data_IF_722394924748
#
_entry.id   IF_722394924748
#
_cell.length_a   1.000
_cell.length_b   1.000
_cell.length_c   1.000
_cell.angle_alpha   90.00
_cell.angle_beta   90.00
_cell.angle_gamma   90.00
#
_symmetry.space_group_name_H-M   'P 1'
#
loop_
_entity.id
_entity.type
_entity.pdbx_description
1 polymer ?
#
# COMPACT_ATOMS: atom_id res chain seq x y z
N UNK A 1 -12.93 30.48 3.33
CA UNK A 1 -11.95 30.43 2.05
C UNK A 1 -12.65 28.67 1.73
N UNK A 2 -13.78 28.32 2.36
CA UNK A 2 -14.24 26.84 2.22
C UNK A 2 -14.71 26.38 0.50
N UNK A 3 -14.47 27.29 -0.56
CA UNK A 3 -14.90 26.76 -1.83
C UNK A 3 -14.04 25.81 -2.70
N UNK A 4 -12.51 26.40 -2.08
CA UNK A 4 -11.43 25.21 -2.65
C UNK A 4 -11.46 23.78 -2.40
N UNK A 5 -11.53 23.61 -0.90
CA UNK A 5 -11.68 22.45 -0.78
C UNK A 5 -12.51 21.68 -1.09
N UNK A 6 -14.00 21.68 -1.48
CA UNK A 6 -15.28 21.29 -2.05
C UNK A 6 -14.80 20.77 -3.35
N UNK A 7 -14.30 22.01 -4.13
CA UNK A 7 -13.58 21.96 -5.64
C UNK A 7 -12.87 21.07 -5.87
N UNK A 8 -11.51 21.12 -5.02
CA UNK A 8 -10.99 19.85 -5.27
C UNK A 8 -11.37 18.47 -4.78
N UNK A 9 -12.30 18.41 -4.09
CA UNK A 9 -12.95 17.49 -3.40
C UNK A 9 -13.40 16.71 -4.79
N UNK A 10 -14.16 17.60 -5.52
CA UNK A 10 -14.83 17.03 -7.17
C UNK A 10 -14.09 16.77 -7.87
N UNK A 11 -13.06 17.15 -7.77
CA UNK A 11 -11.97 17.09 -9.00
C UNK A 11 -11.31 15.55 -8.83
N UNK A 12 -11.07 15.03 -7.17
CA UNK A 12 -10.56 13.90 -6.63
C UNK A 12 -11.73 12.77 -7.53
N UNK A 13 -12.91 12.96 -7.08
CA UNK A 13 -14.15 12.28 -7.68
C UNK A 13 -14.52 11.89 -8.79
N UNK A 14 -13.84 13.39 -9.37
CA UNK A 14 -14.13 12.79 -11.38
C UNK A 14 -12.82 12.21 -11.94
N UNK A 15 -11.52 12.15 -11.23
CA UNK A 15 -10.41 11.29 -11.43
C UNK A 15 -10.33 9.84 -10.97
N UNK A 16 -11.06 9.55 -9.58
CA UNK A 16 -11.89 8.30 -9.20
C UNK A 16 -12.80 7.45 -10.58
N UNK A 17 -14.00 8.17 -10.73
CA UNK A 17 -14.78 7.81 -11.36
C UNK A 17 -14.35 7.40 -12.37
N UNK A 18 -13.25 8.06 -13.40
CA UNK A 18 -12.61 7.88 -14.49
C UNK A 18 -12.00 6.30 -14.46
N UNK A 19 -11.56 6.07 -13.43
CA UNK A 19 -10.66 4.84 -12.75
C UNK A 19 -11.80 3.64 -12.75
N UNK A 20 -13.08 3.53 -12.79
CA UNK A 20 -13.97 2.63 -12.42
C UNK A 20 -14.94 2.61 -13.71
N UNK A 21 -15.02 3.49 -14.85
CA UNK A 21 -15.55 2.44 -15.88
C UNK A 21 -14.77 2.07 -16.51
N UNK A 22 -15.26 0.77 -16.79
CA UNK A 22 -14.65 -0.15 -17.55
C UNK A 22 -16.43 -0.64 -18.18
N UNK A 23 -16.14 -0.98 -19.48
CA UNK A 23 -17.27 -1.35 -20.12
C UNK A 23 -17.59 -2.84 -19.96
N UNK A 24 -18.68 -2.45 -19.13
CA UNK A 24 -19.56 -4.37 -19.28
C UNK A 24 -20.04 -4.92 -20.74
N UNK A 25 -19.06 -5.43 -21.19
CA UNK A 25 -19.76 -6.29 -22.24
C UNK A 25 -19.90 -7.42 -21.87
N UNK A 26 -20.96 -7.69 -22.29
CA UNK A 26 -21.90 -9.23 -21.31
C UNK A 26 -21.86 -9.44 -23.22
N UNK A 27 -21.12 -11.54 -22.52
CA UNK A 27 -21.24 -12.10 -23.25
C UNK A 27 -22.17 -13.21 -22.61
N UNK A 28 -23.26 -13.62 -23.38
CA UNK A 28 -24.47 -14.50 -22.93
C UNK A 28 -23.55 -15.97 -23.02
N UNK A 29 -23.74 -16.84 -21.80
CA UNK A 29 -23.16 -18.14 -22.26
C UNK A 29 -24.80 -18.84 -21.58
N UNK A 30 -25.07 -19.58 -23.10
CA UNK A 30 -25.64 -20.91 -23.20
C UNK A 30 -25.85 -21.92 -21.90
N UNK A 31 -27.25 -21.63 -21.50
CA UNK A 31 -26.66 -23.22 -20.34
C UNK A 31 -27.92 -24.30 -21.12
N UNK A 32 -27.09 -25.47 -21.06
CA UNK A 32 -27.52 -26.69 -21.69
C UNK A 32 -28.60 -27.30 -20.05
N UNK A 33 -29.68 -27.81 -21.18
CA UNK A 33 -30.81 -28.47 -19.90
C UNK A 33 -30.31 -29.77 -20.14
N UNK A 34 -31.07 -30.25 -18.68
CA UNK A 34 -30.50 -32.07 -18.82
C UNK A 34 -32.22 -32.54 -18.72
N UNK A 35 -32.44 -33.64 -19.68
CA UNK A 35 -33.70 -34.39 -19.89
C UNK A 35 -33.32 -35.39 -19.30
N UNK A 36 -34.51 -35.77 -18.87
CA UNK A 36 -34.48 -36.97 -17.56
C UNK A 36 -34.96 -38.35 -18.96
N UNK A 37 -34.37 -39.23 -18.69
CA UNK A 37 -34.76 -40.79 -18.33
C UNK A 37 -34.83 -41.47 -17.76
N UNK A 38 -35.78 -42.62 -17.60
CA UNK A 38 -35.72 -43.56 -16.66
C UNK A 38 -35.39 -44.57 -16.49
N UNK A 39 -34.88 -45.68 -15.79
CA UNK A 39 -34.28 -46.43 -15.22
C UNK A 39 -34.76 -47.76 -16.44
N UNK A 40 -34.01 -49.06 -16.00
CA UNK A 40 -34.31 -50.03 -14.77
C UNK A 40 -33.27 -50.58 -14.16
N UNK A 41 -33.31 -51.12 -12.32
CA UNK A 41 -32.45 -51.38 -11.65
C UNK A 41 -31.63 -52.52 -11.77
N UNK A 42 -30.27 -52.63 -10.79
CA UNK A 42 -29.97 -53.84 -10.72
C UNK A 42 -29.22 -53.34 -9.20
N UNK A 43 -29.40 -54.41 -8.11
CA UNK A 43 -29.58 -53.81 -6.79
C UNK A 43 -27.36 -54.90 -6.34
N UNK A 44 -26.97 -53.43 -6.35
CA UNK A 44 -25.35 -54.20 -4.80
C UNK A 44 -25.52 -53.20 -3.70
N UNK A 45 -24.77 -54.16 -2.99
CA UNK A 45 -25.57 -53.67 -1.63
C UNK A 45 -23.90 -52.67 -1.04
N UNK A 46 -24.27 -51.88 -0.69
CA UNK A 46 -23.17 -50.81 0.58
C UNK A 46 -23.73 -51.18 2.26
N UNK A 47 -22.56 -51.99 2.55
CA UNK A 47 -22.53 -52.05 3.96
C UNK A 47 -22.34 -50.25 4.91
N UNK A 48 -24.04 -50.23 5.74
CA UNK A 48 -23.79 -49.31 6.52
C UNK A 48 -22.87 -49.45 7.79
N UNK A 49 -21.51 -48.62 7.62
CA UNK A 49 -21.32 -48.34 9.11
C UNK A 49 -21.76 -47.12 9.82
N UNK A 50 -22.58 -47.56 11.46
CA UNK A 50 -23.16 -46.54 12.40
C UNK A 50 -22.14 -45.15 12.83
N UNK A 51 -23.17 -44.32 13.02
CA UNK A 51 -22.15 -42.94 13.25
C UNK A 51 -22.08 -43.19 15.05
N UNK A 52 -21.14 -43.00 14.99
CA UNK A 52 -20.87 -42.63 16.84
C UNK A 52 -21.04 -41.24 17.47
N UNK A 53 -21.62 -41.48 18.79
CA UNK A 53 -22.71 -39.78 18.93
C UNK A 53 -21.12 -39.38 20.37
N UNK A 54 -21.25 -37.83 19.34
CA UNK A 54 -20.18 -36.83 20.43
C UNK A 54 -20.51 -37.22 21.69
N UNK A 55 -18.92 -37.79 22.49
CA UNK A 55 -18.79 -37.66 23.72
C UNK A 55 -18.44 -35.62 24.38
N UNK A 56 -19.43 -35.73 25.83
CA UNK A 56 -19.35 -34.34 26.38
C UNK A 56 -17.99 -33.83 26.84
N UNK A 57 -17.67 -32.66 27.08
CA UNK A 57 -16.81 -31.84 27.44
C UNK A 57 -16.31 -32.43 29.29
N UNK A 58 -14.96 -32.26 29.44
CA UNK A 58 -14.69 -32.38 30.71
C UNK A 58 -14.06 -31.48 31.24
N UNK A 59 -14.23 -30.99 32.67
CA UNK A 59 -14.09 -29.88 33.28
C UNK A 59 -12.90 -29.91 34.03
N UNK A 60 -12.18 -28.42 33.77
CA UNK A 60 -11.37 -27.93 34.37
C UNK A 60 -10.68 -28.17 35.50
N UNK A 61 -10.07 -28.40 36.09
CA UNK A 61 -9.27 -28.62 37.31
C UNK A 61 -8.29 -27.62 37.97
N UNK A 62 -8.72 -27.11 39.06
CA UNK A 62 -8.10 -25.62 39.79
C UNK A 62 -6.53 -25.53 39.94
N UNK A 63 -5.89 -24.55 39.88
CA UNK A 63 -4.84 -23.94 40.15
C UNK A 63 -4.71 -24.26 41.98
N UNK A 64 -3.28 -24.28 41.99
CA UNK A 64 -2.69 -23.95 43.61
C UNK A 64 -0.82 -23.77 43.30
N UNK A 65 -0.46 -23.23 44.13
CA UNK A 65 0.82 -21.97 44.36
C UNK A 65 2.21 -22.36 44.81
N UNK A 66 3.30 -21.70 44.27
CA UNK A 66 3.76 -19.96 44.64
C UNK A 66 4.83 -20.09 44.29
N UNK A 67 5.29 -18.60 44.30
CA UNK A 67 6.01 -17.30 44.36
C UNK A 67 7.79 -18.17 44.70
N UNK A 68 8.75 -16.68 44.11
CA UNK A 68 8.53 -15.71 43.79
C UNK A 68 9.83 -14.94 43.21
N UNK A 69 10.23 -14.18 42.66
CA UNK A 69 11.42 -13.03 42.52
C UNK A 69 12.56 -13.70 41.19
N UNK A 70 12.69 -12.56 40.26
CA UNK A 70 13.84 -11.88 39.60
C UNK A 70 15.33 -12.50 40.02
N UNK A 71 16.32 -11.57 39.50
CA UNK A 71 16.12 -10.78 38.14
C UNK A 71 16.86 -11.10 36.76
N UNK A 72 17.38 -10.34 36.13
CA UNK A 72 18.68 -9.95 34.46
C UNK A 72 19.09 -10.81 33.82
N UNK A 73 19.27 -10.33 32.75
CA UNK A 73 19.83 -10.69 31.56
C UNK A 73 21.65 -10.28 31.36
N UNK A 74 22.41 -10.91 30.87
CA UNK A 74 22.32 -10.48 29.42
C UNK A 74 23.15 -11.84 28.45
N UNK A 75 23.00 -11.71 27.72
CA UNK A 75 23.82 -12.55 26.55
C UNK A 75 25.43 -12.42 26.84
N UNK A 76 26.13 -14.13 26.60
CA UNK A 76 27.49 -13.43 25.83
C UNK A 76 27.68 -14.17 24.40
N UNK A 77 28.70 -13.62 23.30
CA UNK A 77 29.17 -14.60 22.05
C UNK A 77 29.67 -15.46 22.37
N UNK A 78 30.44 -15.78 21.25
CA UNK A 78 31.44 -16.49 20.72
C UNK A 78 31.94 -18.03 21.24
N UNK A 79 32.67 -18.63 20.75
CA UNK A 79 33.42 -19.61 19.99
C UNK A 79 33.20 -20.69 19.88
N UNK A 80 33.60 -21.05 18.03
CA UNK A 80 34.35 -21.90 17.58
C UNK A 80 33.84 -23.29 17.32
N UNK A 81 34.34 -24.05 16.42
CA UNK A 81 34.61 -25.06 15.63
C UNK A 81 33.33 -26.21 15.17
N UNK A 82 33.38 -26.38 13.81
CA UNK A 82 33.19 -27.75 13.15
C UNK A 82 33.81 -29.02 14.16
N UNK A 83 33.07 -30.53 13.37
CA UNK A 83 33.14 -31.11 12.15
C UNK A 83 32.16 -31.82 11.38
N UNK A 84 32.47 -31.81 10.20
CA UNK A 84 31.74 -33.09 9.35
C UNK A 84 30.89 -32.97 8.37
N UNK A 85 31.19 -33.50 7.47
CA UNK A 85 30.37 -34.19 6.09
C UNK A 85 29.46 -35.06 6.24
N UNK A 86 28.67 -35.43 5.41
CA UNK A 86 29.21 -36.61 4.11
C UNK A 86 29.17 -35.99 2.41
N UNK A 87 29.78 -36.82 1.60
CA UNK A 87 29.92 -36.30 0.56
C UNK A 87 29.03 -36.76 -0.59
N UNK A 88 29.12 -36.17 -2.09
CA UNK A 88 29.47 -37.25 -3.15
C UNK A 88 29.77 -36.40 -4.45
N UNK A 89 29.57 -37.60 -5.02
CA UNK A 89 30.92 -37.20 -6.49
C UNK A 89 30.43 -36.82 -7.60
N UNK A 90 31.04 -36.37 -8.00
CA UNK A 90 30.82 -36.16 -9.72
C UNK A 90 31.76 -36.98 -10.89
N UNK A 91 31.04 -37.46 -12.05
CA UNK A 91 31.18 -38.16 -12.79
C UNK A 91 32.00 -37.14 -14.11
N UNK A 92 33.12 -37.97 -14.81
CA UNK A 92 34.31 -37.44 -15.62
C UNK A 92 34.41 -37.75 -17.21
N UNK A 93 34.64 -37.10 -18.16
CA UNK A 93 33.88 -37.16 -19.67
C UNK A 93 34.87 -38.18 -20.58
N UNK A 94 34.74 -38.22 -21.42
CA UNK A 94 35.49 -39.69 -22.07
C UNK A 94 36.09 -38.91 -23.07
N UNK A 95 37.36 -40.52 -23.84
CA UNK A 95 37.94 -39.89 -24.36
C UNK A 95 38.02 -41.10 -25.90
N UNK A 96 38.75 -40.28 -26.90
CA UNK A 96 39.08 -41.15 -27.93
C UNK A 96 40.12 -40.37 -28.89
N UNK A 97 40.90 -40.58 -29.81
CA UNK A 97 41.86 -41.61 -30.10
C UNK A 97 42.40 -41.45 -31.12
N UNK A 98 43.86 -41.56 -30.94
CA UNK A 98 44.77 -41.34 -32.26
C UNK A 98 45.22 -42.32 -32.95
N UNK A 99 45.50 -42.87 -34.17
CA UNK A 99 47.11 -42.08 -34.55
C UNK A 99 47.06 -42.03 -36.10
N UNK A 100 48.38 -40.93 -36.68
CA UNK A 100 48.62 -40.97 -37.45
C UNK A 100 49.47 -40.00 -38.16
N UNK A 101 50.59 -40.15 -38.62
CA UNK A 101 52.08 -39.19 -38.54
C UNK A 101 51.75 -39.25 -39.90
N UNK A 102 52.53 -37.85 -40.45
CA UNK A 102 53.26 -37.16 -41.73
C UNK A 102 53.67 -36.05 -42.11
N UNK A 103 55.06 -35.72 -41.76
CA UNK A 103 55.64 -34.58 -42.36
C UNK A 103 55.18 -33.97 -44.13
N UNK A 104 55.49 -33.20 -44.21
CA UNK A 104 56.69 -32.17 -44.19
C UNK A 104 56.42 -30.80 -44.11
N UNK A 105 57.72 -30.11 -43.45
CA UNK A 105 59.36 -29.61 -44.19
C UNK A 105 58.82 -27.92 -45.01
N UNK A 106 59.15 -26.95 -44.14
CA UNK A 106 58.99 -25.76 -44.47
C UNK A 106 59.77 -24.80 -45.51
N UNK A 107 59.17 -23.92 -46.89
CA UNK A 107 59.68 -23.23 -47.54
C UNK A 107 58.78 -21.78 -47.24
N UNK A 108 59.82 -21.01 -46.66
CA UNK A 108 60.21 -19.50 -47.77
C UNK A 108 59.17 -18.62 -48.12
N UNK A 109 58.97 -17.16 -48.10
CA UNK A 109 57.63 -16.32 -48.61
C UNK A 109 58.28 -15.66 -50.06
N UNK A 110 57.03 -15.34 -51.08
CA UNK A 110 57.28 -14.75 -52.06
C UNK A 110 55.99 -13.17 -51.91
N UNK A 111 56.67 -12.29 -52.02
CA UNK A 111 56.07 -11.49 -52.45
C UNK A 111 55.27 -11.29 -53.90
N UNK A 112 54.34 -10.54 -54.25
CA UNK A 112 53.31 -10.54 -54.93
C UNK A 112 52.57 -9.30 -54.34
N UNK A 113 52.84 -8.16 -54.91
CA UNK A 113 51.87 -6.87 -55.11
C UNK A 113 50.94 -6.94 -55.65
N UNK A 114 49.58 -5.81 -55.99
CA UNK A 114 48.77 -5.43 -54.92
C UNK A 114 47.50 -5.54 -55.94
N UNK A 115 46.73 -6.90 -55.76
CA UNK A 115 45.18 -7.13 -56.25
C UNK A 115 44.06 -6.36 -56.07
N UNK A 116 43.16 -5.47 -56.08
CA UNK A 116 42.41 -4.51 -55.79
C UNK A 116 41.27 -5.57 -54.92
N UNK A 117 41.45 -5.09 -53.66
CA UNK A 117 39.83 -5.34 -52.46
C UNK A 117 38.75 -5.71 -53.29
N UNK A 118 38.08 -6.45 -53.58
CA UNK A 118 36.45 -6.72 -52.98
C UNK A 118 36.26 -5.67 -50.89
N UNK A 119 36.42 -4.53 -51.11
CA UNK A 119 35.95 -4.04 -49.99
C UNK A 119 34.82 -4.84 -48.97
N UNK A 120 35.80 -5.47 -47.59
CA UNK A 120 35.11 -5.58 -46.66
C UNK A 120 34.03 -5.08 -46.69
N UNK A 121 32.65 -4.95 -47.34
CA UNK A 121 31.71 -4.23 -46.88
C UNK A 121 31.15 -4.87 -45.30
N UNK A 122 31.63 -3.42 -45.01
CA UNK A 122 31.28 -3.17 -43.53
C UNK A 122 29.71 -3.44 -43.88
N UNK A 123 29.01 -4.52 -43.06
CA UNK A 123 28.07 -4.69 -42.94
C UNK A 123 27.62 -3.99 -42.27
N UNK A 124 27.26 -2.71 -42.38
CA UNK A 124 26.84 -1.43 -41.21
C UNK A 124 25.71 -2.59 -40.73
N UNK A 125 25.96 -2.91 -39.46
CA UNK A 125 25.25 -3.39 -38.61
C UNK A 125 24.00 -2.34 -38.22
N UNK A 126 23.10 -2.29 -39.23
CA UNK A 126 21.80 -1.76 -39.16
C UNK A 126 21.19 -2.20 -37.94
N UNK A 127 21.38 -1.80 -36.85
CA UNK A 127 20.43 -1.84 -35.68
C UNK A 127 18.93 -0.99 -35.93
N UNK A 128 17.61 -2.02 -36.93
CA UNK A 128 17.33 -1.01 -37.54
C UNK A 128 15.90 -0.69 -36.12
N UNK A 129 16.47 -0.88 -35.08
CA UNK A 129 15.44 -0.35 -33.60
C UNK A 129 16.24 0.70 -32.88
N UNK A 130 15.64 1.58 -32.98
CA UNK A 130 15.11 3.08 -32.42
C UNK A 130 15.22 2.22 -30.91
N UNK A 131 16.63 2.13 -30.06
CA UNK A 131 16.50 1.59 -28.61
C UNK A 131 15.94 2.47 -27.44
N UNK A 132 15.17 3.76 -27.78
CA UNK A 132 14.52 4.72 -27.39
C UNK A 132 13.67 4.07 -26.38
N UNK A 133 12.80 4.48 -25.26
CA UNK A 133 12.26 4.07 -24.45
C UNK A 133 10.70 4.17 -25.61
N UNK A 134 10.53 5.50 -25.93
CA UNK A 134 9.72 5.64 -27.59
C UNK A 134 9.47 4.79 -27.84
N UNK A 135 10.50 4.16 -28.61
CA UNK A 135 10.78 2.92 -29.90
C UNK A 135 10.37 1.80 -29.51
N UNK A 136 10.77 1.32 -28.07
CA UNK A 136 10.12 0.13 -27.43
C UNK A 136 8.73 0.33 -27.16
N UNK A 137 8.18 1.41 -26.58
CA UNK A 137 6.77 1.69 -26.31
C UNK A 137 6.15 1.30 -27.75
N UNK A 138 6.48 1.54 -28.60
CA UNK A 138 5.29 1.34 -29.76
C UNK A 138 6.04 0.09 -30.69
N UNK A 139 6.64 -0.49 -30.76
CA UNK A 139 6.57 -2.13 -30.92
C UNK A 139 6.43 -2.45 -29.85
N UNK A 140 5.98 -2.34 -28.38
CA UNK A 140 5.47 -3.51 -27.55
C UNK A 140 4.30 -3.80 -28.12
N UNK A 141 4.00 -5.08 -27.36
CA UNK A 141 2.46 -6.13 -27.24
C UNK A 141 1.59 -5.06 -26.97
N UNK A 142 0.21 -5.26 -27.33
CA UNK A 142 -0.74 -4.74 -26.53
C UNK A 142 -0.92 -4.85 -25.45
N UNK A 143 -0.77 -5.70 -24.66
CA UNK A 143 -0.70 -5.96 -23.03
C UNK A 143 0.38 -5.02 -22.49
N UNK A 144 1.14 -5.29 -23.31
CA UNK A 144 2.42 -4.72 -22.27
C UNK A 144 2.59 -3.18 -22.26
N UNK A 145 1.63 -2.22 -23.37
CA UNK A 145 1.61 -1.39 -23.66
C UNK A 145 0.34 -0.87 -22.51
N UNK A 146 -0.78 -1.67 -22.43
CA UNK A 146 -2.02 -1.10 -21.24
C UNK A 146 -1.25 -1.26 -19.81
N UNK A 147 -0.26 -1.94 -19.72
CA UNK A 147 0.62 -2.09 -18.43
C UNK A 147 1.18 -1.21 -18.07
N UNK A 148 2.20 -0.57 -19.11
CA UNK A 148 2.95 0.74 -18.98
C UNK A 148 2.06 1.89 -18.49
N UNK A 149 0.87 1.86 -19.51
CA UNK A 149 0.27 2.89 -19.55
C UNK A 149 -0.71 2.94 -18.17
N UNK A 150 -0.93 2.07 -17.88
CA UNK A 150 -1.81 1.68 -16.76
C UNK A 150 -0.79 2.31 -15.32
N UNK A 151 0.15 2.12 -15.30
CA UNK A 151 1.37 2.49 -14.12
C UNK A 151 1.47 3.82 -14.22
N UNK A 152 1.66 4.08 -15.51
CA UNK A 152 1.55 6.10 -16.04
C UNK A 152 0.71 6.32 -15.40
N UNK A 153 -0.21 6.02 -15.30
CA UNK A 153 -1.87 6.11 -14.92
C UNK A 153 -1.48 6.58 -13.21
N UNK A 154 -1.12 5.51 -12.93
CA UNK A 154 -1.12 5.27 -11.23
C UNK A 154 -0.25 6.74 -10.44
N UNK A 155 0.88 6.57 -11.02
CA UNK A 155 1.84 7.36 -11.09
C UNK A 155 1.23 9.17 -11.01
N UNK A 156 0.29 9.26 -12.22
CA UNK A 156 0.21 10.94 -11.87
C UNK A 156 -0.87 10.20 -11.22
N UNK A 157 -2.02 9.70 -10.56
CA UNK A 157 -2.85 9.94 -9.47
C UNK A 157 -1.81 9.46 -8.24
N UNK A 158 -1.15 9.28 -8.15
CA UNK A 158 0.22 9.17 -6.91
C UNK A 158 0.28 10.77 -6.58
N UNK A 159 1.15 11.59 -7.34
CA UNK A 159 1.28 12.62 -7.27
C UNK A 159 0.06 13.52 -7.24
N UNK A 160 -0.91 13.80 -7.88
CA UNK A 160 -2.25 14.30 -7.56
C UNK A 160 -2.70 14.19 -6.47
N UNK A 161 -3.15 12.88 -5.67
CA UNK A 161 -3.25 12.71 -4.27
C UNK A 161 -2.58 13.42 -3.98
N UNK A 162 -0.63 13.32 -3.64
CA UNK A 162 -0.11 13.90 -2.72
C UNK A 162 0.17 15.40 -2.71
N UNK A 163 -0.26 15.83 -3.71
CA UNK A 163 -0.49 17.55 -3.42
C UNK A 163 -1.52 18.50 -3.04
N UNK A 164 -2.68 17.65 -2.76
CA UNK A 164 -3.80 17.69 -2.58
C UNK A 164 -3.63 17.24 -1.09
N UNK A 165 -3.20 16.06 -0.73
CA UNK A 165 -3.24 16.04 0.92
C UNK A 165 -2.28 16.17 1.61
N UNK A 166 -1.04 16.97 0.95
CA UNK A 166 -0.12 18.02 1.67
C UNK A 166 -0.32 19.02 1.94
N UNK A 167 -1.61 20.21 1.21
CA UNK A 167 -2.35 21.04 1.47
C UNK A 167 -2.91 20.84 2.30
N UNK A 168 -4.29 19.85 2.48
CA UNK A 168 -5.11 19.58 3.81
C UNK A 168 -4.61 18.94 4.76
N UNK A 169 -3.29 18.02 4.79
CA UNK A 169 -2.92 18.39 6.03
C UNK A 169 -2.43 19.31 6.68
N UNK A 170 -1.82 19.81 5.74
CA UNK A 170 -0.84 20.97 6.57
C UNK A 170 -1.60 21.95 6.90
N UNK A 171 -2.86 22.56 6.43
CA UNK A 171 -3.66 23.46 6.93
C UNK A 171 -4.85 22.90 8.36
N UNK A 172 -4.90 21.46 8.23
CA UNK A 172 -5.29 21.31 9.44
C UNK A 172 -5.02 20.91 10.62
N UNK A 173 -3.39 20.56 10.26
CA UNK A 173 -2.88 20.37 11.49
C UNK A 173 -2.47 22.21 12.10
N UNK A 174 -2.30 22.75 11.20
CA UNK A 174 -1.64 24.05 11.59
C UNK A 174 -2.98 25.05 12.28
N UNK A 175 -4.22 24.23 12.17
CA UNK A 175 -5.40 24.36 12.50
C UNK A 175 -5.60 23.94 14.13
N UNK A 176 -5.42 23.05 13.76
CA UNK A 176 -5.30 21.89 15.46
C UNK A 176 -4.20 22.81 16.52
N UNK A 177 -2.96 22.99 15.56
CA UNK A 177 -2.00 23.49 17.12
C UNK A 177 -2.11 24.99 17.41
N UNK A 178 -2.99 25.45 16.47
CA UNK A 178 -3.31 26.73 16.77
C UNK A 178 -4.56 26.92 17.94
N UNK A 179 -5.64 25.89 17.20
CA UNK A 179 -6.66 25.96 18.47
C UNK A 179 -6.42 25.59 19.91
N UNK A 180 -5.44 24.16 19.71
CA UNK A 180 -4.50 23.83 21.38
C UNK A 180 -3.81 24.81 22.01
N UNK A 181 -3.20 25.76 21.19
CA UNK A 181 -2.76 26.99 22.06
C UNK A 181 -3.42 27.55 22.61
N UNK A 182 -4.55 28.24 21.81
CA UNK A 182 -5.66 29.01 22.49
C UNK A 182 -6.34 27.81 23.60
N UNK A 183 -6.74 26.98 23.28
CA UNK A 183 -7.00 26.53 24.36
C UNK A 183 -6.08 26.45 26.52
N UNK A 184 -4.96 26.00 25.65
CA UNK A 184 -4.02 26.19 26.51
C UNK A 184 -3.81 27.36 27.98
N UNK A 185 -4.02 28.42 26.84
CA UNK A 185 -4.35 29.81 27.13
C UNK A 185 -5.46 30.35 28.18
N UNK A 186 -6.36 30.05 27.54
CA UNK A 186 -7.86 30.09 28.07
C UNK A 186 -7.63 29.80 29.53
N UNK A 187 -8.19 30.60 30.57
CA UNK A 187 -8.99 30.20 31.77
C UNK A 187 -10.09 29.50 32.23
N UNK A 188 -11.12 28.87 31.01
CA UNK A 188 -11.61 28.27 31.05
C UNK A 188 -12.45 27.41 30.06
N UNK A 189 -13.46 27.19 30.14
CA UNK A 189 -14.38 26.13 28.69
C UNK A 189 -14.92 27.35 27.77
N UNK A 190 -15.75 28.74 28.60
CA UNK A 190 -16.57 29.33 27.89
C UNK A 190 -15.63 30.67 27.13
N UNK A 191 -14.56 30.92 28.20
CA UNK A 191 -13.72 32.08 27.53
C UNK A 191 -12.48 31.41 25.94
N UNK A 192 -12.37 30.35 26.31
CA UNK A 192 -12.04 29.19 25.15
C UNK A 192 -12.51 29.06 24.00
N UNK A 193 -14.04 28.96 24.02
CA UNK A 193 -15.39 29.37 23.28
C UNK A 193 -15.42 30.31 22.69
N UNK A 194 -15.12 31.71 23.30
CA UNK A 194 -15.15 32.90 22.48
C UNK A 194 -13.74 33.27 21.92
N UNK A 195 -12.75 32.98 22.39
CA UNK A 195 -11.64 33.05 21.79
C UNK A 195 -11.09 31.70 20.27
N UNK A 196 -11.78 30.82 19.68
CA UNK A 196 -12.25 30.38 18.89
C UNK A 196 -12.88 31.32 17.58
N UNK A 197 -14.09 31.20 18.25
CA UNK A 197 -14.83 31.79 17.25
C UNK A 197 -15.54 31.43 16.65
N UNK A 198 -15.99 31.53 15.40
CA UNK A 198 -17.24 30.48 14.89
C UNK A 198 -16.79 29.84 13.75
N UNK A 199 -15.11 29.74 13.69
CA UNK A 199 -14.30 28.54 13.08
C UNK A 199 -14.90 27.68 12.79
N UNK A 200 -14.83 26.85 11.61
CA UNK A 200 -15.28 25.40 11.65
C UNK A 200 -14.59 24.62 11.55
N UNK A 201 -13.50 24.91 12.86
CA UNK A 201 -12.27 23.89 12.88
C UNK A 201 -12.95 22.48 14.23
N UNK A 202 -12.65 21.53 14.20
CA UNK A 202 -12.44 20.42 14.58
C UNK A 202 -12.43 21.01 16.22
N UNK A 203 -10.98 21.22 16.73
CA UNK A 203 -11.03 22.17 18.11
C UNK A 203 -12.13 23.13 18.44
N UNK A 204 -12.67 23.90 17.80
CA UNK A 204 -13.95 24.11 18.02
C UNK A 204 -15.36 23.68 18.04
N UNK A 205 -15.02 22.78 17.60
CA UNK A 205 -15.96 21.39 17.29
C UNK A 205 -15.84 20.47 19.30
N UNK A 206 -14.91 20.44 19.65
CA UNK A 206 -14.54 20.03 21.01
C UNK A 206 -15.14 20.68 21.86
N UNK A 207 -14.71 21.24 21.81
CA UNK A 207 -14.88 22.58 22.95
C UNK A 207 -16.68 23.29 23.15
N UNK A 208 -17.73 22.76 21.77
CA UNK A 208 -18.99 23.21 21.49
C UNK A 208 -19.67 22.28 21.73
N UNK A 209 -19.33 21.00 21.69
CA UNK A 209 -19.63 19.70 22.35
C UNK A 209 -19.95 19.50 24.11
N UNK A 210 -18.64 19.89 24.39
CA UNK A 210 -18.12 19.47 25.79
C UNK A 210 -19.73 20.88 26.16
N UNK A 211 -20.06 22.19 25.49
CA UNK A 211 -20.98 23.09 26.35
C UNK A 211 -22.11 23.16 25.84
N UNK A 212 -22.52 22.38 24.98
CA UNK A 212 -23.85 21.37 24.84
C UNK A 212 -23.80 20.36 25.69
N UNK A 213 -23.12 19.76 25.80
CA UNK A 213 -23.36 18.27 27.07
C UNK A 213 -23.62 19.52 28.25
N UNK A 214 -22.74 20.20 28.44
CA UNK A 214 -22.81 21.00 30.12
C UNK A 214 -24.17 21.11 29.86
N UNK A 215 -24.35 21.86 29.27
CA UNK A 215 -26.17 22.32 29.05
C UNK A 215 -27.36 21.58 29.24
N UNK A 216 -26.91 20.16 28.73
CA UNK A 216 -28.14 19.09 28.56
C UNK A 216 -28.16 18.49 29.50
N UNK A 217 -26.93 18.50 30.26
CA UNK A 217 -26.79 17.77 31.41
C UNK A 217 -26.97 18.56 33.00
N UNK A 218 -27.30 20.15 32.57
CA UNK A 218 -27.72 20.65 33.74
C UNK A 218 -28.29 20.34 34.91
N UNK A 219 -27.78 19.94 36.67
CA UNK A 219 -28.32 19.47 37.91
C UNK A 219 -27.90 18.17 37.59
N UNK A 220 -27.72 17.44 36.59
CA UNK A 220 -27.53 16.16 37.06
C UNK A 220 -25.47 16.11 37.54
N UNK A 221 -25.21 14.96 37.96
CA UNK A 221 -23.55 14.98 38.59
C UNK A 221 -22.17 14.88 37.66
N UNK A 222 -21.33 16.02 37.98
CA UNK A 222 -20.47 16.27 37.62
C UNK A 222 -19.73 15.38 37.37
N UNK A 223 -19.42 13.77 38.10
CA UNK A 223 -18.75 12.90 37.09
C UNK A 223 -19.30 12.20 35.79
N UNK A 224 -21.17 12.25 35.82
CA UNK A 224 -21.38 11.53 34.75
C UNK A 224 -21.36 12.59 33.25
N UNK A 225 -21.06 13.98 33.75
CA UNK A 225 -21.22 14.99 32.44
C UNK A 225 -19.68 14.69 32.10
N UNK A 226 -19.00 14.47 33.05
CA UNK A 226 -17.19 14.36 32.44
C UNK A 226 -16.81 13.44 31.43
N UNK A 227 -17.75 12.12 32.03
CA UNK A 227 -17.83 10.94 30.91
C UNK A 227 -18.35 10.90 30.14
N UNK A 228 -19.68 11.20 30.20
CA UNK A 228 -20.14 12.09 28.54
C UNK A 228 -19.77 13.08 27.38
N UNK A 229 -18.90 13.71 28.09
CA UNK A 229 -17.84 14.46 27.44
C UNK A 229 -17.12 14.08 26.71
N UNK A 230 -16.30 13.12 27.36
CA UNK A 230 -15.17 12.02 27.32
C UNK A 230 -15.84 11.22 25.83
N UNK A 231 -16.40 10.62 25.79
CA UNK A 231 -17.03 9.70 24.91
C UNK A 231 -17.21 10.64 23.78
N UNK A 232 -18.03 12.05 23.85
CA UNK A 232 -18.32 13.14 22.95
C UNK A 232 -16.99 13.58 22.18
N UNK A 233 -16.10 13.58 22.61
CA UNK A 233 -14.97 14.17 22.20
C UNK A 233 -14.10 12.66 21.62
N UNK A 234 -13.98 11.73 22.23
CA UNK A 234 -13.53 10.49 21.61
C UNK A 234 -14.31 10.27 19.82
N UNK A 235 -15.40 10.13 19.95
CA UNK A 235 -16.26 9.81 18.65
C UNK A 235 -15.63 11.32 17.72
N UNK A 236 -15.70 12.68 18.16
CA UNK A 236 -15.43 13.71 16.60
C UNK A 236 -13.80 13.49 16.54
N UNK A 237 -13.08 13.17 17.38
CA UNK A 237 -11.40 12.89 17.31
C UNK A 237 -10.73 11.64 16.26
N UNK A 238 -11.86 10.66 16.54
CA UNK A 238 -12.08 9.00 15.75
C UNK A 238 -12.82 9.79 14.44
N UNK A 239 -13.51 10.44 14.14
CA UNK A 239 -14.15 10.74 13.26
C UNK A 239 -13.21 11.61 11.77
N UNK A 240 -12.47 13.02 12.49
CA UNK A 240 -11.55 14.00 11.96
C UNK A 240 -10.63 12.98 11.50
N UNK A 241 -9.94 11.99 12.50
CA UNK A 241 -8.91 11.46 11.71
C UNK A 241 -9.44 10.55 10.53
N UNK A 242 -10.10 9.82 10.80
CA UNK A 242 -10.81 8.90 9.67
C UNK A 242 -11.51 9.81 8.59
N UNK A 243 -11.55 10.81 8.32
CA UNK A 243 -11.87 11.63 7.47
C UNK A 243 -10.32 12.35 6.91
N UNK A 244 -9.36 12.45 7.69
CA UNK A 244 -7.90 12.66 7.17
C UNK A 244 -7.17 11.49 6.31
N UNK A 245 -7.36 10.28 6.55
CA UNK A 245 -6.92 8.94 6.36
C UNK A 245 -8.31 8.48 4.69
N UNK A 246 -8.86 9.18 4.24
CA UNK A 246 -9.56 8.63 3.20
C UNK A 246 -8.86 9.16 2.06
N UNK A 247 -8.71 8.49 0.89
CA UNK A 247 -8.10 8.87 -0.29
C UNK A 247 -6.27 8.02 -0.22
N UNK A 248 -5.83 8.25 1.10
CA UNK A 248 -4.42 7.37 1.40
C UNK A 248 -3.89 6.07 0.90
N UNK A 249 -5.57 5.43 1.37
CA UNK A 249 -5.43 3.76 0.96
C UNK A 249 -5.03 3.47 -0.54
N UNK A 250 -5.40 4.23 -1.38
CA UNK A 250 -5.00 4.31 -3.14
C UNK A 250 -3.55 4.08 -2.98
N UNK A 251 -3.14 5.26 -2.39
CA UNK A 251 -1.36 5.11 -2.24
C UNK A 251 -0.70 3.91 -1.67
N UNK A 252 -1.17 3.43 -0.77
CA UNK A 252 -0.58 1.59 0.03
C UNK A 252 -1.08 0.65 -1.03
N UNK A 253 -2.22 0.97 -1.41
CA UNK A 253 -2.71 -0.16 -2.71
C UNK A 253 -1.35 0.06 -4.30
N UNK A 254 -1.44 1.19 -4.75
CA UNK A 254 -0.34 1.13 -5.97
C UNK A 254 0.84 1.27 -5.33
N UNK A 255 1.47 1.04 -4.21
CA UNK A 255 2.86 1.06 -3.57
C UNK A 255 2.85 -0.35 -3.32
N UNK A 256 1.60 -1.24 -3.40
CA UNK A 256 2.28 -2.49 -3.05
C UNK A 256 1.74 -3.66 -4.40
N UNK A 257 1.17 -3.25 -5.14
CA UNK A 257 0.85 -3.78 -6.44
C UNK A 257 1.36 -3.29 -7.77
N UNK A 258 2.14 -2.14 -7.87
CA UNK A 258 2.43 -1.51 -9.04
C UNK A 258 3.65 -2.42 -9.72
N UNK A 259 4.14 -2.72 -8.65
CA UNK A 259 6.02 -3.95 -8.94
C UNK A 259 5.36 -4.97 -9.59
N UNK A 260 3.98 -5.84 -9.02
CA UNK A 260 3.71 -7.12 -9.65
C UNK A 260 2.96 -6.81 -11.17
N UNK A 261 2.31 -5.55 -11.20
CA UNK A 261 1.62 -5.42 -12.61
C UNK A 261 3.11 -5.23 -13.21
N UNK A 262 4.27 -4.45 -12.78
CA UNK A 262 5.34 -4.48 -13.75
C UNK A 262 5.98 -5.54 -13.84
N UNK A 263 6.10 -6.58 -12.79
CA UNK A 263 6.60 -8.05 -12.91
C UNK A 263 5.63 -8.81 -13.92
N UNK A 264 4.17 -8.96 -14.40
CA UNK A 264 3.44 -8.91 -15.01
C UNK A 264 3.84 -8.76 -16.50
N UNK A 265 4.15 -7.44 -16.83
CA UNK A 265 4.34 -6.85 -17.82
C UNK A 265 5.39 -7.72 -18.53
N UNK A 266 6.47 -7.96 -17.53
CA UNK A 266 7.42 -8.84 -17.75
C UNK A 266 7.24 -9.97 -18.28
N UNK A 267 6.53 -10.68 -17.45
CA UNK A 267 6.52 -12.40 -17.86
C UNK A 267 5.28 -12.38 -19.41
N UNK A 268 4.64 -11.55 -19.42
CA UNK A 268 3.93 -11.30 -20.98
C UNK A 268 4.89 -11.03 -22.12
N UNK A 269 6.02 -10.39 -21.78
CA UNK A 269 6.77 -9.72 -22.86
C UNK A 269 7.51 -10.71 -22.93
N UNK A 270 8.38 -11.72 -22.12
CA UNK A 270 8.96 -12.90 -22.07
C UNK A 270 8.64 -13.98 -23.03
N UNK A 271 7.21 -13.78 -22.72
CA UNK A 271 6.19 -15.13 -23.35
C UNK A 271 6.09 -15.03 -24.34
N UNK A 272 5.38 -13.64 -24.89
CA UNK A 272 5.44 -13.53 -26.70
C UNK A 272 6.91 -13.45 -27.47
N UNK A 273 8.10 -12.99 -26.61
CA UNK A 273 9.47 -13.11 -27.22
C UNK A 273 9.39 -14.72 -27.87
N UNK A 274 9.50 -15.79 -26.82
CA UNK A 274 9.52 -17.08 -26.98
C UNK A 274 8.60 -17.80 -27.94
N UNK A 275 7.24 -16.84 -28.05
CA UNK A 275 6.46 -17.43 -29.07
C UNK A 275 6.81 -16.99 -30.96
N UNK A 276 7.84 -15.89 -30.52
CA UNK A 276 8.45 -15.38 -32.09
C UNK A 276 9.47 -16.14 -32.51
N UNK A 277 10.23 -16.93 -31.73
CA UNK A 277 11.38 -17.59 -32.24
C UNK A 277 10.88 -18.99 -32.35
N UNK A 278 9.66 -19.76 -31.71
CA UNK A 278 8.85 -20.52 -32.19
C UNK A 278 7.92 -20.63 -33.29
N UNK A 279 8.02 -19.54 -33.68
CA UNK A 279 6.99 -19.03 -35.14
C UNK A 279 8.11 -19.06 -36.24
N UNK A 280 9.29 -18.55 -36.18
CA UNK A 280 10.38 -18.05 -36.83
C UNK A 280 11.68 -19.01 -36.79
N UNK A 281 11.33 -20.12 -36.49
CA UNK A 281 11.96 -21.44 -36.31
C UNK A 281 13.71 -21.05 -36.57
N UNK A 282 14.03 -19.67 -36.02
CA UNK A 282 15.24 -19.50 -35.84
C UNK A 282 15.71 -18.72 -34.68
N UNK A 283 17.10 -19.40 -34.10
CA UNK A 283 17.65 -19.26 -32.81
C UNK A 283 18.15 -17.73 -32.95
N UNK A 284 18.45 -16.95 -33.73
CA UNK A 284 18.94 -15.35 -34.19
C UNK A 284 18.01 -14.54 -32.48
N UNK A 285 18.97 -14.41 -32.30
CA UNK A 285 18.60 -13.33 -30.56
C UNK A 285 18.47 -12.04 -30.81
N UNK A 286 18.89 -11.22 -32.21
CA UNK A 286 18.66 -10.51 -32.70
C UNK A 286 17.03 -10.13 -33.08
N UNK A 287 15.94 -11.55 -32.85
CA UNK A 287 14.53 -11.56 -33.12
C UNK A 287 13.99 -11.18 -31.67
N UNK A 288 14.38 -10.94 -30.86
CA UNK A 288 13.85 -10.98 -29.44
C UNK A 288 14.92 -10.27 -28.74
N UNK A 289 15.70 -9.64 -28.81
CA UNK A 289 16.24 -8.99 -28.23
C UNK A 289 15.07 -7.58 -28.20
N UNK A 290 14.51 -6.68 -28.33
CA UNK A 290 13.64 -5.96 -28.35
C UNK A 290 12.45 -6.47 -27.36
N UNK A 291 11.93 -7.62 -27.88
CA UNK A 291 10.44 -7.86 -26.97
C UNK A 291 11.35 -8.07 -25.25
N UNK A 292 12.21 -8.63 -25.20
CA UNK A 292 13.12 -8.19 -24.03
C UNK A 292 13.18 -7.32 -22.94
N UNK A 293 13.82 -6.61 -24.17
CA UNK A 293 13.68 -4.99 -23.69
C UNK A 293 12.62 -4.42 -23.48
N UNK A 294 11.91 -4.62 -24.17
CA UNK A 294 10.16 -3.74 -23.67
C UNK A 294 9.63 -4.44 -22.55
N UNK A 295 9.92 -5.57 -22.66
CA UNK A 295 9.31 -6.62 -20.32
C UNK A 295 9.87 -5.43 -19.73
N UNK A 296 11.55 -5.46 -19.70
CA UNK A 296 12.15 -5.21 -18.74
C UNK A 296 12.09 -3.58 -18.54
N UNK A 297 11.36 -3.24 -19.19
CA UNK A 297 10.55 -1.52 -19.64
C UNK A 297 9.89 -1.58 -18.27
N UNK A 298 9.11 -2.48 -18.69
CA UNK A 298 7.73 -2.40 -17.82
C UNK A 298 8.10 -2.59 -16.50
N UNK A 299 8.56 -3.72 -15.69
CA UNK A 299 9.14 -3.41 -14.73
C UNK A 299 10.14 -2.29 -14.12
N UNK A 300 10.50 -1.49 -14.77
CA UNK A 300 11.23 -0.46 -14.40
C UNK A 300 10.38 0.59 -14.13
N UNK A 301 9.19 0.75 -15.13
CA UNK A 301 7.93 1.49 -14.79
C UNK A 301 7.02 1.10 -13.71
N UNK A 302 6.84 0.07 -13.19
CA UNK A 302 6.15 -0.43 -12.10
C UNK A 302 6.88 -0.24 -10.82
N UNK A 303 8.01 -0.15 -10.68
CA UNK A 303 9.00 0.51 -9.51
C UNK A 303 9.05 1.77 -9.48
N UNK A 304 8.94 2.76 -10.59
CA UNK A 304 9.30 4.02 -10.58
C UNK A 304 7.66 4.77 -10.13
N UNK A 305 6.71 3.77 -10.47
CA UNK A 305 5.19 4.15 -10.04
C UNK A 305 5.49 4.01 -8.73
N UNK A 306 5.44 2.98 -8.04
CA UNK A 306 5.25 2.37 -6.96
C UNK A 306 6.28 3.22 -5.70
N UNK A 307 7.85 3.18 -5.94
CA UNK A 307 8.73 4.11 -4.49
C UNK A 307 8.06 5.26 -4.59
N UNK A 308 7.12 6.47 -4.97
CA UNK A 308 7.21 7.40 -4.62
C UNK A 308 5.45 6.75 -4.11
N UNK A 309 4.85 6.44 -4.50
CA UNK A 309 3.97 5.97 -3.84
C UNK A 309 3.59 5.77 -2.28
N UNK A 310 4.57 4.44 -1.92
CA UNK A 310 5.03 4.02 -0.66
C UNK A 310 5.86 5.04 0.13
N UNK A 311 6.42 5.67 -0.29
CA UNK A 311 7.42 7.09 0.73
C UNK A 311 6.25 8.33 1.04
N UNK A 312 5.37 8.65 0.05
CA UNK A 312 4.42 9.51 0.29
C UNK A 312 3.18 9.06 1.27
N UNK A 313 3.07 7.57 0.86
CA UNK A 313 2.05 7.00 2.31
C UNK A 313 2.37 7.00 3.44
N UNK A 314 3.60 6.62 3.21
CA UNK A 314 4.66 6.83 5.18
C UNK A 314 4.45 8.29 5.51
N UNK A 315 5.14 9.26 4.62
CA UNK A 315 4.69 10.40 4.90
C UNK A 315 3.40 10.59 5.77
N UNK A 316 2.40 10.21 5.14
CA UNK A 316 1.24 10.65 5.57
C UNK A 316 0.43 10.17 6.53
N UNK A 317 0.98 8.68 7.04
CA UNK A 317 0.37 7.81 8.01
C UNK A 317 1.33 8.65 8.95
N UNK A 318 2.19 9.25 9.54
CA UNK A 318 2.65 9.83 9.63
C UNK A 318 2.33 11.24 10.72
N UNK A 319 2.13 12.06 9.44
CA UNK A 319 1.69 13.00 9.65
C UNK A 319 -0.23 13.04 10.36
N UNK A 320 -0.82 12.09 9.62
CA UNK A 320 -1.77 11.85 10.09
C UNK A 320 -1.88 11.10 11.35
N UNK A 321 -1.33 10.62 12.34
CA UNK A 321 -0.85 10.11 13.50
C UNK A 321 -0.85 11.23 14.72
N UNK A 322 0.17 12.46 14.12
CA UNK A 322 0.35 13.41 14.42
C UNK A 322 -0.67 14.50 14.48
N UNK A 323 -1.20 14.60 13.87
CA UNK A 323 -2.59 15.00 13.75
C UNK A 323 -3.44 15.02 14.90
N UNK A 324 -3.91 12.90 14.90
CA UNK A 324 -4.55 12.75 15.59
C UNK A 324 -4.31 12.81 17.02
N UNK A 325 -2.73 13.11 17.45
CA UNK A 325 -2.38 13.12 19.05
C UNK A 325 -2.58 14.54 18.99
N UNK A 326 -2.37 15.70 18.29
CA UNK A 326 -2.99 17.00 18.50
C UNK A 326 -4.05 17.24 18.63
N UNK A 327 -5.25 16.27 18.32
CA UNK A 327 -6.56 16.33 18.89
C UNK A 327 -6.55 15.95 20.07
N UNK A 328 -6.38 14.80 20.28
CA UNK A 328 -5.90 14.08 21.26
C UNK A 328 -5.67 14.87 22.65
N UNK A 329 -4.29 15.78 22.48
CA UNK A 329 -4.03 16.71 23.23
C UNK A 329 -5.31 18.33 23.98
N UNK A 330 -5.94 18.07 22.44
CA UNK A 330 -7.34 19.50 22.97
C UNK A 330 -8.16 18.55 23.11
N UNK A 331 -8.56 17.60 23.51
CA UNK A 331 -9.57 16.92 24.08
C UNK A 331 -8.87 16.65 25.47
N UNK A 332 -8.37 16.41 25.61
CA UNK A 332 -7.46 16.18 27.33
C UNK A 332 -7.64 18.09 27.68
N UNK A 333 -7.65 19.06 26.66
CA UNK A 333 -7.37 20.12 27.88
C UNK A 333 -8.91 20.56 27.72
N UNK A 334 -9.60 20.05 27.00
CA UNK A 334 -11.22 20.62 27.03
C UNK A 334 -11.75 19.49 28.11
N UNK A 335 -11.41 18.39 28.57
CA UNK A 335 -11.97 17.36 30.17
C UNK A 335 -10.82 18.62 31.04
N UNK A 336 -9.82 19.04 31.22
CA UNK A 336 -9.47 19.42 32.25
C UNK A 336 -10.08 21.29 32.55
N UNK A 337 -10.34 21.63 31.47
CA UNK A 337 -11.15 23.11 31.51
C UNK A 337 -12.40 22.58 32.41
N UNK A 338 -13.28 21.83 31.48
CA UNK A 338 -14.43 21.06 32.24
C UNK A 338 -14.49 20.34 33.51
N UNK A 339 -13.46 20.05 34.20
CA UNK A 339 -13.11 19.63 35.58
C UNK A 339 -13.09 20.30 36.16
N UNK A 340 -12.00 21.09 35.98
CA UNK A 340 -11.83 22.53 36.62
C UNK A 340 -12.95 23.50 36.96
N UNK A 341 -14.06 23.38 35.87
CA UNK A 341 -14.95 24.78 36.02
C UNK A 341 -16.21 23.63 36.58
N UNK A 342 -16.37 22.12 36.81
CA UNK A 342 -17.51 21.92 37.62
C UNK A 342 -16.67 21.86 39.16
N UNK A 343 -15.78 21.54 39.53
CA UNK A 343 -15.46 21.52 41.22
C UNK A 343 -15.42 22.80 41.36
N UNK A 344 -15.05 23.88 40.60
CA UNK A 344 -15.57 25.34 40.84
C UNK A 344 -16.69 25.61 41.12
N UNK A 345 -17.48 25.26 40.48
CA UNK A 345 -19.13 25.46 40.65
C UNK A 345 -19.80 24.63 42.17
N UNK A 346 -19.40 23.09 41.97
CA UNK A 346 -19.62 22.33 43.39
C UNK A 346 -18.84 22.95 44.72
N UNK A 347 -17.37 23.58 44.85
CA UNK A 347 -17.14 24.67 45.81
C UNK A 347 -17.89 25.82 46.06
N UNK A 348 -19.25 26.10 45.07
CA UNK A 348 -19.34 27.56 45.17
C UNK A 348 -18.98 28.70 45.15
N UNK A 349 -17.58 28.74 43.69
CA UNK A 349 -16.82 29.43 43.61
C UNK A 349 -17.20 29.68 42.32
N UNK A 350 -18.14 31.09 42.45
CA UNK A 350 -18.81 31.91 41.60
C UNK A 350 -17.76 33.14 40.85
N UNK A 351 -17.48 31.64 39.41
CA UNK A 351 -16.45 32.38 38.57
C UNK A 351 -17.45 33.42 37.76
N UNK A 352 -16.83 34.80 37.76
CA UNK A 352 -17.72 35.33 36.60
C UNK A 352 -17.93 35.49 35.47
N UNK A 353 -17.19 33.75 34.79
CA UNK A 353 -17.44 33.87 33.22
C UNK A 353 -18.42 33.36 33.08
N UNK A 354 -19.80 32.70 34.02
CA UNK A 354 -20.87 32.21 33.72
C UNK A 354 -22.00 33.09 33.58
N UNK A 355 -21.90 33.98 34.47
CA UNK A 355 -22.94 34.49 34.72
C UNK A 355 -23.38 35.52 33.14
N UNK A 356 -22.42 35.80 32.44
CA UNK A 356 -22.25 36.66 31.28
C UNK A 356 -23.15 35.79 29.77
N UNK A 357 -23.50 34.80 30.55
CA UNK A 357 -23.86 33.71 29.24
C UNK A 357 -25.50 33.45 29.94
N UNK A 358 -25.50 33.99 31.16
CA UNK A 358 -27.09 33.82 31.84
C UNK A 358 -28.08 34.60 31.81
N UNK A 359 -27.72 36.21 31.14
CA UNK A 359 -27.77 37.44 31.21
C UNK A 359 -28.01 37.58 29.64
#
# INVERSE_FOLDING_TARGET
MPRACVRWGSILSLVLAGAFAAPSMGMAQQQPTPQAQSAPAVPQAQPTLPALPALPAQPALPAQPTLPAAPASPAPAAANATPSAPATSVPASPVQGTPGTGTPSPATPALGAPGAAPMATSASLILPHDLSPWGMFMAADMVVKAVMLGLAFASVVTWTVAVVKVLELFMALGQARRGLKILRQASGLLPAAGALGTAKTTTNRLVRAALAELEASRGLPAEGIKERVAISLSRIDAYATRRMQVGTGLLATIGATAPFVGLFGTVWGIMNSFIGISKAQTTNLAVVAPGIAEALLATAIGLVAAIPAVVIYNVFARAIANYRATLGDSSSEVLRHLSRDLDRQDAGIVVPSLRAAAE
#
